data_IF_433641339607
#
_entry.id   IF_433641339607
#
_cell.length_a   1.000
_cell.length_b   1.000
_cell.length_c   1.000
_cell.angle_alpha   90.00
_cell.angle_beta   90.00
_cell.angle_gamma   90.00
#
_symmetry.space_group_name_H-M   'P 1'
#
loop_
_entity.id
_entity.type
_entity.pdbx_description
1 polymer ?
#
# COMPACT_ATOMS: atom_id res chain seq x y z
N UNK A 1 -6.72 -6.60 -27.04
CA UNK A 1 -5.07 -6.19 -27.08
C UNK A 1 -5.22 -6.16 -25.29
N UNK A 2 -4.42 -6.70 -24.62
CA UNK A 2 -4.63 -6.86 -22.82
C UNK A 2 -3.03 -5.60 -22.62
N UNK A 3 -3.98 -4.75 -21.91
CA UNK A 3 -2.82 -3.40 -21.24
C UNK A 3 -1.96 -4.50 -20.52
N UNK A 4 -0.91 -4.83 -20.31
CA UNK A 4 -0.05 -5.33 -19.04
C UNK A 4 0.09 -4.15 -18.54
N UNK A 5 -0.10 -3.79 -16.96
CA UNK A 5 0.17 -2.88 -15.36
C UNK A 5 1.38 -3.32 -15.41
N UNK A 6 2.52 -2.94 -16.23
CA UNK A 6 4.20 -2.95 -15.42
C UNK A 6 4.05 -2.66 -14.02
N UNK A 7 4.17 -3.19 -13.30
CA UNK A 7 4.45 -2.42 -11.42
C UNK A 7 5.87 -1.29 -11.70
N UNK A 8 5.70 -0.57 -10.46
CA UNK A 8 6.64 0.76 -10.33
C UNK A 8 7.98 -0.22 -10.26
N UNK A 9 9.09 0.04 -10.42
CA UNK A 9 10.75 -0.27 -10.06
C UNK A 9 10.19 -0.05 -8.58
N UNK A 10 10.92 -0.88 -7.66
CA UNK A 10 10.60 -0.92 -6.48
C UNK A 10 11.30 0.07 -5.76
N UNK A 11 12.45 0.80 -6.21
CA UNK A 11 12.88 2.02 -5.03
C UNK A 11 11.35 3.23 -4.95
N UNK A 12 11.24 3.37 -6.42
CA UNK A 12 9.93 4.19 -6.60
C UNK A 12 8.73 4.00 -5.72
N UNK A 13 8.33 2.87 -5.75
CA UNK A 13 7.46 2.22 -4.50
C UNK A 13 7.53 2.39 -3.50
N UNK A 14 8.60 1.73 -3.12
CA UNK A 14 9.44 1.94 -1.49
C UNK A 14 9.47 3.64 -1.20
N UNK A 15 10.00 4.42 -1.97
CA UNK A 15 10.26 6.38 -1.87
C UNK A 15 9.20 6.90 -1.65
N UNK A 16 7.96 6.65 -2.40
CA UNK A 16 6.71 7.14 -2.53
C UNK A 16 5.92 6.57 -0.71
N UNK A 17 6.49 5.06 -0.45
CA UNK A 17 5.59 4.50 0.88
C UNK A 17 6.16 5.51 2.32
N UNK A 18 7.24 5.50 1.40
CA UNK A 18 7.77 6.42 2.96
C UNK A 18 7.75 7.59 2.88
N UNK A 19 7.35 8.42 1.50
CA UNK A 19 7.08 10.11 1.81
C UNK A 19 5.18 9.88 2.23
N UNK A 20 4.67 8.86 2.05
CA UNK A 20 3.21 8.64 2.61
C UNK A 20 3.24 8.44 4.08
N UNK A 21 3.65 7.55 4.43
CA UNK A 21 4.73 7.60 5.94
C UNK A 21 4.87 8.90 6.75
N UNK A 22 5.31 9.21 6.09
CA UNK A 22 6.32 10.77 6.85
C UNK A 22 5.34 11.61 6.75
N UNK A 23 4.05 12.06 6.01
CA UNK A 23 3.16 13.13 5.51
C UNK A 23 2.47 12.58 6.83
N UNK A 24 1.76 11.30 6.94
CA UNK A 24 0.81 10.74 7.72
C UNK A 24 1.18 10.94 9.34
N UNK A 25 2.33 10.60 9.80
CA UNK A 25 2.21 10.34 11.02
C UNK A 25 3.87 11.30 11.38
N UNK A 26 4.73 12.13 10.40
CA UNK A 26 5.50 12.82 10.90
C UNK A 26 6.67 11.21 10.66
N UNK A 27 8.06 12.48 10.37
CA UNK A 27 9.47 11.72 10.33
C UNK A 27 9.60 10.64 11.22
N UNK A 28 9.57 11.42 13.11
CA UNK A 28 9.91 10.16 13.61
C UNK A 28 8.83 9.14 14.29
N UNK A 29 8.16 8.91 14.01
CA UNK A 29 6.73 8.18 13.92
C UNK A 29 6.83 7.23 13.03
N UNK A 30 6.94 7.89 11.61
CA UNK A 30 7.01 7.16 10.48
C UNK A 30 8.68 5.80 10.65
N UNK A 31 9.88 6.49 11.11
CA UNK A 31 10.92 5.78 11.36
C UNK A 31 10.67 4.12 12.74
N UNK A 32 9.92 4.72 13.69
CA UNK A 32 9.77 3.85 14.63
C UNK A 32 8.83 2.83 13.81
N UNK A 33 7.55 3.47 12.86
CA UNK A 33 7.18 2.26 12.22
C UNK A 33 7.50 1.06 11.54
N UNK A 34 8.64 1.89 10.48
CA UNK A 34 9.18 0.80 9.90
C UNK A 34 10.06 -0.19 10.67
N UNK A 35 10.86 0.25 11.97
CA UNK A 35 11.58 -0.16 12.91
C UNK A 35 10.46 -1.44 13.68
N UNK A 36 9.18 -0.92 13.84
CA UNK A 36 8.60 -2.04 14.42
C UNK A 36 8.53 -2.97 13.48
N UNK A 37 8.00 -2.98 11.77
CA UNK A 37 7.45 -3.70 11.29
C UNK A 37 8.76 -4.46 10.53
N UNK A 38 9.87 -4.50 10.36
CA UNK A 38 11.24 -4.98 10.69
C UNK A 38 11.24 -5.76 11.34
N UNK A 39 11.37 -5.66 12.98
CA UNK A 39 11.93 -6.39 14.15
C UNK A 39 10.81 -7.25 14.53
N UNK A 40 9.38 -6.38 14.57
CA UNK A 40 7.98 -8.12 14.98
C UNK A 40 8.24 -8.90 13.58
N UNK A 41 7.09 -9.66 14.25
CA UNK A 41 7.11 -10.92 13.19
C UNK A 41 5.79 -9.98 12.71
N UNK A 42 5.04 -8.90 12.34
CA UNK A 42 3.88 -8.27 11.98
C UNK A 42 3.40 -9.40 10.95
N UNK A 43 2.39 -9.94 11.53
CA UNK A 43 1.89 -10.76 10.57
C UNK A 43 0.79 -10.22 9.59
N UNK A 44 1.56 -9.97 8.11
CA UNK A 44 0.93 -9.52 7.89
C UNK A 44 -0.61 -9.72 6.68
N UNK A 45 -0.76 -11.39 6.82
CA UNK A 45 -2.04 -12.26 6.58
C UNK A 45 -2.96 -11.47 7.32
N UNK A 46 -3.00 -11.91 9.08
CA UNK A 46 -4.05 -11.39 9.73
C UNK A 46 -4.19 -10.00 9.55
N UNK A 47 -3.33 -9.21 9.74
CA UNK A 47 -4.20 -7.51 9.24
C UNK A 47 -4.36 -8.03 7.94
N UNK A 48 -4.35 -7.98 6.72
CA UNK A 48 -4.73 -8.38 5.57
C UNK A 48 -6.41 -8.57 5.80
N UNK A 49 -6.70 -9.86 6.66
CA UNK A 49 -7.50 -10.11 6.28
C UNK A 49 -9.04 -9.63 7.60
N UNK A 50 -8.38 -8.99 8.73
CA UNK A 50 -8.93 -8.12 9.28
C UNK A 50 -9.40 -6.45 8.52
N UNK A 51 -8.17 -6.20 7.62
CA UNK A 51 -8.46 -5.06 6.92
C UNK A 51 -9.37 -5.50 5.69
N UNK A 52 -9.20 -6.06 5.39
CA UNK A 52 -9.94 -6.56 3.85
C UNK A 52 -11.31 -7.33 3.88
N UNK A 53 -11.16 -8.28 5.03
CA UNK A 53 -12.66 -9.26 5.29
C UNK A 53 -13.51 -8.25 5.57
N UNK A 54 -13.86 -6.99 5.84
CA UNK A 54 -14.93 -5.77 5.55
C UNK A 54 -15.09 -5.42 4.62
N UNK A 55 -14.69 -5.44 3.22
CA UNK A 55 -14.67 -4.82 2.39
C UNK A 55 -15.01 -5.67 1.28
N UNK A 56 -16.34 -5.65 0.71
CA UNK A 56 -16.67 -6.32 -0.66
C UNK A 56 -15.71 -6.50 -1.66
N UNK A 57 -15.37 -7.43 -2.18
CA UNK A 57 -14.73 -7.93 -3.17
C UNK A 57 -14.40 -6.74 -4.49
N UNK A 58 -16.10 -6.45 -5.01
CA UNK A 58 -16.40 -5.58 -5.87
C UNK A 58 -15.75 -4.52 -5.58
N UNK A 59 -16.15 -3.66 -4.56
CA UNK A 59 -15.51 -2.32 -3.66
C UNK A 59 -14.30 -2.47 -4.11
N UNK A 60 -13.56 -3.18 -3.86
CA UNK A 60 -11.93 -3.29 -3.66
C UNK A 60 -11.85 -3.14 -5.28
N UNK A 61 -12.25 -3.93 -6.04
CA UNK A 61 -11.54 -4.08 -7.61
C UNK A 61 -12.44 -2.77 -8.06
N UNK A 62 -13.37 -2.09 -7.88
CA UNK A 62 -13.92 -0.78 -8.63
C UNK A 62 -13.32 0.38 -8.17
N UNK A 63 -12.69 0.81 -7.13
CA UNK A 63 -11.84 1.30 -6.46
C UNK A 63 -10.26 1.04 -6.89
N UNK A 64 -9.59 0.00 -7.39
CA UNK A 64 -8.76 -0.42 -8.03
C UNK A 64 -8.52 0.14 -9.00
N UNK A 65 -9.66 -0.09 -10.06
CA UNK A 65 -10.26 0.38 -11.74
C UNK A 65 -10.49 1.90 -11.77
N UNK A 66 -11.19 2.30 -10.62
CA UNK A 66 -10.84 3.84 -10.77
C UNK A 66 -9.63 4.70 -10.27
N UNK A 67 -8.53 4.05 -9.45
CA UNK A 67 -7.56 4.54 -9.13
C UNK A 67 -6.67 4.01 -10.36
N UNK A 68 -6.85 3.24 -11.26
CA UNK A 68 -5.66 3.21 -12.22
C UNK A 68 -6.55 3.95 -13.89
N UNK A 69 -7.46 4.41 -13.98
CA UNK A 69 -8.25 5.31 -15.01
C UNK A 69 -7.51 6.81 -14.10
N UNK A 70 -7.94 7.16 -13.14
CA UNK A 70 -7.22 8.73 -12.46
C UNK A 70 -6.33 8.82 -12.23
N UNK A 71 -5.04 7.75 -12.38
CA UNK A 71 -3.84 7.97 -12.01
C UNK A 71 -2.84 7.52 -13.42
N UNK A 72 -3.35 7.14 -14.39
CA UNK A 72 -3.06 6.74 -15.66
C UNK A 72 -1.43 6.76 -16.05
N UNK A 73 -0.80 5.17 -15.26
CA UNK A 73 0.40 4.63 -15.89
C UNK A 73 0.25 3.70 -17.14
#
# INVERSE_FOLDING_TARGET
MTNTITPPATIELLSRGMECLVKAMGVVDAEYFIAAVQREKFDYTKWQREYFDGMELRSFVENAAAYARANGK
#
